data_IF_145067364932
#
_entry.id   IF_145067364932
#
_cell.length_a   1.000
_cell.length_b   1.000
_cell.length_c   1.000
_cell.angle_alpha   90.00
_cell.angle_beta   90.00
_cell.angle_gamma   90.00
#
_symmetry.space_group_name_H-M   'P 1'
#
loop_
_entity.id
_entity.type
_entity.pdbx_description
1 polymer ?
#
# COMPACT_ATOMS: atom_id res chain seq x y z
N UNK A 1 -0.95 -33.59 15.54
CA UNK A 1 -1.55 -33.25 14.47
C UNK A 1 -2.21 -31.71 14.63
N UNK A 2 -1.58 -30.63 13.73
CA UNK A 2 -2.11 -29.19 14.40
C UNK A 2 -3.78 -29.35 13.60
N UNK A 3 -4.43 -29.11 14.51
CA UNK A 3 -5.84 -28.19 14.13
C UNK A 3 -6.03 -27.82 13.22
N UNK A 4 -7.04 -27.91 12.17
CA UNK A 4 -7.11 -27.30 10.65
C UNK A 4 -8.21 -26.10 11.10
N UNK A 5 -8.48 -25.44 12.56
CA UNK A 5 -9.07 -24.50 12.73
C UNK A 5 -8.64 -23.44 13.35
N UNK A 6 -7.69 -23.92 14.07
CA UNK A 6 -6.29 -23.05 14.52
C UNK A 6 -5.95 -22.04 13.39
N UNK A 7 -5.39 -22.92 12.13
CA UNK A 7 -4.44 -22.66 11.27
C UNK A 7 -5.28 -21.76 10.46
N UNK A 8 -7.01 -21.73 9.75
CA UNK A 8 -7.59 -21.00 9.12
C UNK A 8 -7.92 -19.43 10.17
N UNK A 9 -8.34 -19.80 11.31
CA UNK A 9 -8.23 -18.47 12.58
C UNK A 9 -7.14 -17.50 12.28
N UNK A 10 -5.30 -17.93 12.28
CA UNK A 10 -4.62 -17.72 12.11
C UNK A 10 -3.94 -16.89 11.17
N UNK A 11 -4.48 -17.21 9.95
CA UNK A 11 -4.58 -16.56 8.52
C UNK A 11 -5.65 -15.85 8.64
N UNK A 12 -6.97 -15.86 8.94
CA UNK A 12 -7.93 -15.06 8.65
C UNK A 12 -7.48 -13.31 9.80
N UNK A 13 -6.79 -13.82 10.84
CA UNK A 13 -6.24 -12.75 11.95
C UNK A 13 -5.14 -11.84 11.35
N UNK A 14 -4.24 -12.65 10.44
CA UNK A 14 -2.89 -11.98 9.62
C UNK A 14 -3.89 -11.25 8.78
N UNK A 15 -4.56 -11.79 7.57
CA UNK A 15 -5.38 -11.40 6.66
C UNK A 15 -6.09 -10.08 7.06
N UNK A 16 -6.39 -9.86 8.01
CA UNK A 16 -7.10 -8.45 8.68
C UNK A 16 -6.23 -7.85 9.64
N UNK A 17 -5.49 -7.94 9.65
CA UNK A 17 -3.95 -6.82 10.83
C UNK A 17 -4.39 -5.62 10.14
N UNK A 18 -4.34 -4.65 10.55
CA UNK A 18 -4.03 -3.52 9.58
C UNK A 18 -2.25 -3.00 9.76
N UNK A 19 -2.17 -2.38 8.85
CA UNK A 19 -0.52 -1.88 8.25
C UNK A 19 -0.20 -1.39 9.70
N UNK A 20 1.44 -1.92 10.26
CA UNK A 20 2.19 -1.45 11.00
C UNK A 20 1.96 -2.40 11.96
N UNK A 21 0.55 -3.13 12.27
CA UNK A 21 -0.10 -3.91 13.36
C UNK A 21 0.72 -5.96 13.10
N UNK A 22 1.58 -6.24 12.13
CA UNK A 22 1.62 -7.30 11.54
C UNK A 22 2.61 -7.68 12.99
N UNK A 23 3.74 -7.23 13.17
CA UNK A 23 4.57 -7.75 14.15
C UNK A 23 4.00 -8.47 15.54
N UNK A 24 3.16 -7.28 16.44
CA UNK A 24 2.35 -7.90 17.42
C UNK A 24 1.34 -8.45 17.59
N UNK A 25 0.70 -8.55 16.17
CA UNK A 25 -0.43 -9.69 15.67
C UNK A 25 -0.12 -10.60 16.08
N UNK A 26 1.33 -11.06 15.28
CA UNK A 26 1.92 -12.84 14.95
C UNK A 26 2.53 -12.94 16.53
N UNK A 27 2.93 -12.11 17.40
CA UNK A 27 3.43 -12.49 18.83
C UNK A 27 2.09 -12.81 19.58
N UNK A 28 0.81 -11.79 19.59
CA UNK A 28 -0.42 -12.78 20.15
C UNK A 28 -0.87 -13.80 19.71
N UNK A 29 -0.85 -14.02 18.24
CA UNK A 29 -0.93 -15.57 17.57
C UNK A 29 -0.28 -16.75 18.24
N UNK A 30 0.93 -16.26 18.39
CA UNK A 30 1.55 -17.36 19.11
C UNK A 30 1.06 -17.68 20.55
N UNK A 31 1.28 -16.81 20.65
CA UNK A 31 0.28 -17.06 22.42
C UNK A 31 -0.45 -17.81 22.84
N UNK A 32 -1.79 -17.76 21.18
CA UNK A 32 -2.96 -18.02 21.29
C UNK A 32 -2.86 -19.57 20.64
N UNK A 33 -2.09 -19.50 19.78
CA UNK A 33 -2.86 -21.12 18.81
C UNK A 33 -1.33 -21.69 19.03
N UNK A 34 0.26 -21.50 19.51
CA UNK A 34 0.83 -22.17 19.69
C UNK A 34 2.06 -21.49 18.77
N UNK A 35 3.03 -22.40 18.63
CA UNK A 35 4.39 -22.33 17.71
C UNK A 35 4.11 -23.31 16.38
N UNK A 36 3.31 -24.56 16.68
CA UNK A 36 3.24 -25.38 15.90
C UNK A 36 1.95 -24.80 14.84
N UNK A 37 1.36 -24.15 15.03
CA UNK A 37 0.14 -23.67 14.47
C UNK A 37 0.89 -23.10 13.45
N UNK A 38 1.86 -21.98 14.05
CA UNK A 38 2.60 -20.48 13.50
C UNK A 38 3.66 -21.22 12.67
N UNK A 39 4.12 -22.42 12.48
CA UNK A 39 5.22 -22.75 11.51
C UNK A 39 4.10 -23.62 10.89
N UNK A 40 3.29 -23.98 10.40
CA UNK A 40 2.59 -24.50 9.31
C UNK A 40 2.82 -23.68 8.22
N UNK A 41 3.45 -24.05 6.69
CA UNK A 41 3.47 -23.57 5.69
C UNK A 41 2.16 -22.71 5.39
N UNK A 42 1.34 -22.99 5.39
CA UNK A 42 -0.10 -22.13 5.38
C UNK A 42 -0.36 -21.00 5.56
N UNK A 43 0.75 -20.62 7.05
CA UNK A 43 0.27 -19.82 8.18
C UNK A 43 1.55 -18.51 7.08
N UNK A 44 2.80 -19.20 7.38
CA UNK A 44 3.88 -18.91 6.50
C UNK A 44 3.98 -17.80 5.32
N UNK A 45 2.56 -18.62 4.49
CA UNK A 45 2.46 -18.30 2.80
C UNK A 45 1.67 -16.96 2.94
N UNK A 46 0.68 -17.41 4.30
CA UNK A 46 -0.49 -16.23 4.17
C UNK A 46 0.36 -15.00 4.90
N UNK A 47 1.51 -14.88 5.65
CA UNK A 47 2.45 -13.84 6.00
C UNK A 47 3.37 -12.96 4.73
N UNK A 48 3.35 -13.96 4.26
CA UNK A 48 3.86 -13.50 2.50
C UNK A 48 3.05 -13.24 1.56
N UNK A 49 1.98 -12.98 1.47
CA UNK A 49 0.80 -12.84 0.80
C UNK A 49 0.61 -11.73 1.68
N UNK A 50 0.24 -11.28 2.82
CA UNK A 50 0.04 -10.21 3.53
C UNK A 50 1.29 -8.96 2.65
N UNK A 51 2.09 -9.47 2.83
CA UNK A 51 3.60 -8.38 2.29
C UNK A 51 3.49 -8.19 0.87
N UNK A 52 3.07 -8.80 0.15
CA UNK A 52 2.53 -8.52 -1.23
C UNK A 52 1.60 -7.94 -1.55
N UNK A 53 0.42 -8.01 -0.63
CA UNK A 53 -1.08 -6.78 -0.58
C UNK A 53 -0.87 -5.83 -0.12
N UNK A 54 0.13 -5.87 0.45
CA UNK A 54 0.16 -4.16 1.52
C UNK A 54 1.54 -3.48 0.84
N UNK A 55 2.33 -3.96 -0.86
CA UNK A 55 3.29 -3.60 -0.98
C UNK A 55 4.45 -3.74 -0.25
N UNK A 56 4.52 -4.68 0.39
CA UNK A 56 5.82 -4.31 1.59
C UNK A 56 7.25 -3.75 1.36
N UNK A 57 8.38 -3.22 1.53
CA UNK A 57 9.52 -3.40 1.34
C UNK A 57 10.22 -4.11 1.98
N UNK A 58 10.85 -4.78 1.42
CA UNK A 58 12.13 -6.08 1.83
C UNK A 58 13.38 -5.11 1.49
N UNK A 59 14.17 -5.30 2.86
CA UNK A 59 15.52 -5.45 3.27
C UNK A 59 16.59 -6.08 1.71
N UNK A 60 17.00 -5.70 0.57
CA UNK A 60 17.80 -6.16 0.00
C UNK A 60 19.36 -6.04 0.23
N UNK A 61 19.69 -6.95 1.15
CA UNK A 61 20.90 -7.30 1.72
C UNK A 61 22.15 -6.93 0.71
N UNK A 62 21.77 -7.35 -0.48
CA UNK A 62 22.77 -7.38 -1.16
C UNK A 62 23.17 -5.89 -2.15
N UNK A 63 22.16 -5.19 -2.31
CA UNK A 63 21.96 -3.81 -2.41
C UNK A 63 21.80 -3.00 -1.93
N UNK A 64 22.06 -3.21 -0.46
CA UNK A 64 21.63 -2.56 0.78
C UNK A 64 20.68 -1.56 0.45
N UNK A 65 19.03 -2.13 -0.07
CA UNK A 65 18.55 -1.08 -0.82
C UNK A 65 16.69 -2.04 -0.03
N UNK A 66 15.92 -1.05 -0.43
CA UNK A 66 14.34 -1.78 0.05
C UNK A 66 13.79 -1.46 -1.48
N UNK A 67 13.02 -2.56 -1.56
CA UNK A 67 12.28 -3.20 -2.85
C UNK A 67 10.54 -3.52 -2.46
N UNK A 68 10.26 -2.93 -3.19
CA UNK A 68 8.56 -3.14 -3.22
C UNK A 68 8.24 -4.76 -3.76
N UNK A 69 7.50 -5.14 -2.84
CA UNK A 69 7.04 -6.76 -3.28
C UNK A 69 5.87 -6.93 -3.57
N UNK A 70 5.51 -7.43 -4.76
CA UNK A 70 4.24 -7.64 -5.08
C UNK A 70 3.89 -8.61 -6.07
N UNK A 71 3.31 -9.29 -6.23
CA UNK A 71 2.74 -11.00 -7.60
C UNK A 71 3.32 -10.08 -8.79
N UNK A 72 2.59 -8.71 -9.00
CA UNK A 72 3.21 -8.50 -10.50
C UNK A 72 5.33 -7.78 -10.94
N UNK A 73 5.41 -8.47 -9.50
CA UNK A 73 7.00 -8.03 -10.02
C UNK A 73 8.07 -9.40 -9.85
N UNK A 74 6.89 -10.53 -9.68
CA UNK A 74 7.17 -11.62 -9.96
C UNK A 74 6.99 -12.65 -10.96
N UNK A 75 8.54 -13.30 -11.29
CA UNK A 75 8.60 -14.68 -12.32
C UNK A 75 8.29 -15.47 -12.19
N UNK A 76 8.11 -16.35 -13.07
CA UNK A 76 7.62 -18.17 -12.96
C UNK A 76 8.48 -18.71 -12.17
N UNK A 77 9.73 -18.23 -11.68
CA UNK A 77 10.67 -19.09 -11.00
C UNK A 77 10.18 -18.40 -9.58
N UNK A 78 9.71 -17.47 -9.14
CA UNK A 78 9.43 -17.05 -7.98
C UNK A 78 10.19 -16.07 -7.58
N UNK A 79 10.73 -15.78 -8.37
CA UNK A 79 11.66 -14.48 -7.67
C UNK A 79 11.11 -12.77 -8.24
N UNK A 80 11.61 -11.82 -7.21
CA UNK A 80 11.16 -11.08 -7.66
C UNK A 80 12.29 -9.48 -8.21
N UNK A 81 11.65 -8.94 -8.88
CA UNK A 81 12.70 -8.20 -9.72
C UNK A 81 12.83 -6.66 -9.14
N UNK A 82 13.91 -6.31 -9.12
CA UNK A 82 14.80 -5.16 -8.79
C UNK A 82 15.84 -4.40 -9.99
N UNK A 83 14.88 -4.07 -11.04
CA UNK A 83 15.41 -3.83 -11.86
C UNK A 83 16.24 -2.61 -12.26
N UNK A 84 16.03 -1.86 -11.00
CA UNK A 84 16.61 -0.72 -10.89
C UNK A 84 18.65 -0.62 -10.27
N UNK A 85 18.22 -1.64 -9.35
CA UNK A 85 19.17 -1.88 -9.03
C UNK A 85 20.26 -3.78 -10.08
N UNK A 86 18.99 -4.37 -11.11
CA UNK A 86 19.81 -5.34 -11.77
C UNK A 86 20.11 -6.25 -10.92
N UNK A 87 19.33 -6.43 -10.12
CA UNK A 87 19.37 -7.94 -9.18
C UNK A 87 17.53 -8.10 -8.87
N UNK A 88 17.65 -9.59 -8.96
CA UNK A 88 16.49 -10.17 -8.53
C UNK A 88 16.64 -11.34 -7.61
N UNK A 89 15.63 -11.55 -6.49
CA UNK A 89 15.59 -12.38 -5.22
C UNK A 89 14.63 -13.11 -5.13
N UNK A 90 14.87 -13.96 -4.17
CA UNK A 90 13.56 -14.62 -3.74
C UNK A 90 13.59 -14.58 -2.08
N UNK A 91 12.67 -14.58 -1.28
CA UNK A 91 12.08 -14.11 0.08
C UNK A 91 11.74 -15.74 0.58
N UNK A 92 12.52 -15.79 1.71
CA UNK A 92 12.22 -16.89 2.16
C UNK A 92 11.06 -16.87 3.27
N UNK A 93 10.31 -17.64 3.10
CA UNK A 93 8.71 -17.88 3.82
C UNK A 93 8.79 -17.86 5.12
N UNK A 94 9.63 -18.84 5.82
CA UNK A 94 9.89 -19.04 7.40
C UNK A 94 10.72 -17.43 7.89
N UNK A 95 11.92 -16.73 7.20
CA UNK A 95 12.58 -15.44 7.53
C UNK A 95 12.01 -14.59 7.43
N UNK A 96 11.27 -13.97 5.75
CA UNK A 96 10.58 -13.15 6.10
C UNK A 96 11.75 -12.29 4.56
N UNK A 97 13.55 -12.88 4.92
CA UNK A 97 14.71 -12.05 3.94
C UNK A 97 15.00 -12.45 3.12
N UNK A 98 15.61 -11.78 2.37
CA UNK A 98 16.04 -12.64 0.92
C UNK A 98 16.83 -13.17 1.47
N UNK A 99 16.56 -14.53 0.86
CA UNK A 99 17.39 -15.91 1.02
C UNK A 99 18.09 -15.89 -0.17
N UNK A 100 17.94 -15.59 -1.19
CA UNK A 100 18.79 -15.74 -2.72
C UNK A 100 18.54 -14.69 -3.67
N UNK A 101 19.60 -14.28 -3.99
CA UNK A 101 19.66 -12.85 -4.94
C UNK A 101 20.60 -13.50 -6.19
N UNK A 102 20.29 -13.00 -7.29
CA UNK A 102 20.97 -12.88 -8.63
C UNK A 102 21.41 -12.15 -9.43
N UNK A 103 22.00 -11.72 -10.08
CA UNK A 103 22.33 -10.69 -11.13
C UNK A 103 21.60 -10.40 -11.91
N UNK A 104 20.32 -9.48 -12.30
CA UNK A 104 19.62 -9.40 -14.21
C UNK A 104 20.02 -8.28 -15.06
N UNK A 105 19.81 -8.50 -16.26
CA UNK A 105 20.67 -7.76 -17.03
C UNK A 105 19.21 -7.22 -18.03
N UNK A 106 17.87 -7.58 -17.38
CA UNK A 106 16.62 -7.02 -17.88
C UNK A 106 16.54 -5.55 -17.92
N UNK A 107 16.21 -5.01 -19.45
CA UNK A 107 17.06 -3.59 -19.81
C UNK A 107 15.76 -3.20 -20.30
N UNK A 108 15.27 -1.94 -20.50
CA UNK A 108 13.86 -1.59 -21.20
C UNK A 108 14.54 -0.05 -21.23
N UNK A 109 14.82 0.31 -21.93
CA UNK A 109 14.68 2.14 -22.02
C UNK A 109 13.74 2.92 -22.05
N UNK A 110 12.30 2.64 -22.05
CA UNK A 110 10.86 2.93 -21.88
C UNK A 110 11.22 3.07 -20.00
N UNK A 111 11.44 1.97 -19.52
CA UNK A 111 11.03 1.43 -18.59
C UNK A 111 12.28 2.50 -17.52
N UNK A 112 13.20 2.87 -17.96
CA UNK A 112 14.80 3.44 -17.66
C UNK A 112 13.77 4.98 -17.14
N UNK A 113 13.08 5.44 -18.63
CA UNK A 113 12.28 6.76 -18.45
C UNK A 113 11.49 7.31 -17.94
N UNK A 114 11.06 5.59 -17.50
CA UNK A 114 9.66 5.80 -16.58
C UNK A 114 10.32 6.21 -15.19
N UNK A 115 11.42 5.19 -14.45
CA UNK A 115 11.81 5.25 -13.47
C UNK A 115 11.73 6.49 -13.31
N UNK A 116 12.57 7.34 -13.99
CA UNK A 116 13.25 8.53 -13.50
C UNK A 116 12.04 9.81 -13.39
N UNK A 117 11.32 9.32 -14.17
CA UNK A 117 9.66 10.35 -14.15
C UNK A 117 8.93 9.99 -13.13
N UNK A 118 8.77 8.75 -12.88
CA UNK A 118 8.10 8.09 -11.33
C UNK A 118 8.66 9.01 -10.38
N UNK A 119 9.98 9.21 -10.20
CA UNK A 119 11.07 9.26 -8.93
C UNK A 119 10.45 10.97 -8.69
N UNK A 120 10.77 11.57 -9.68
CA UNK A 120 10.55 13.01 -10.22
C UNK A 120 8.99 13.27 -9.58
N UNK A 121 8.31 12.86 -10.15
CA UNK A 121 6.74 12.92 -9.16
C UNK A 121 6.78 12.82 -7.87
N UNK A 122 6.92 11.22 -7.18
CA UNK A 122 7.20 11.55 -5.84
C UNK A 122 8.04 12.28 -4.71
N UNK A 123 8.99 13.09 -5.72
CA UNK A 123 9.73 13.69 -4.52
C UNK A 123 9.40 15.13 -4.87
N UNK A 124 8.55 14.93 -5.75
CA UNK A 124 7.43 16.41 -5.56
C UNK A 124 6.41 16.49 -4.49
N UNK A 125 5.76 15.31 -4.66
CA UNK A 125 4.11 15.34 -4.41
C UNK A 125 4.51 14.22 -3.17
N UNK A 126 5.28 13.26 -2.63
CA UNK A 126 5.07 12.60 -1.25
C UNK A 126 6.10 12.77 -0.69
N UNK A 127 5.66 12.28 0.58
CA UNK A 127 7.17 12.32 1.43
C UNK A 127 8.17 10.90 1.17
N UNK A 128 9.45 11.36 1.04
CA UNK A 128 10.49 10.10 0.26
C UNK A 128 10.80 9.25 1.74
N UNK A 129 10.73 9.61 2.94
CA UNK A 129 10.72 8.87 3.99
C UNK A 129 9.95 7.49 4.29
N UNK A 130 8.49 7.57 3.92
CA UNK A 130 7.80 6.85 4.13
C UNK A 130 7.30 6.30 2.63
N UNK A 131 7.52 6.94 1.78
CA UNK A 131 7.34 6.47 0.57
C UNK A 131 8.32 5.29 -0.45
N UNK A 132 7.56 4.17 -1.16
CA UNK A 132 8.65 3.58 -1.50
C UNK A 132 8.09 3.35 -3.00
N UNK A 133 9.03 2.85 -4.15
CA UNK A 133 8.49 2.21 -5.47
C UNK A 133 9.16 1.03 -5.99
N UNK A 134 8.19 0.66 -7.09
CA UNK A 134 9.60 -0.20 -8.12
C UNK A 134 8.89 0.17 -9.59
N UNK A 135 9.88 0.06 -10.01
CA UNK A 135 9.37 0.16 -11.73
C UNK A 135 9.79 -1.17 -12.70
N UNK A 136 9.01 -2.16 -13.00
CA UNK A 136 8.88 -3.37 -13.27
C UNK A 136 8.79 -3.91 -14.52
N UNK A 137 10.08 -4.01 -15.67
CA UNK A 137 8.99 -4.32 -16.91
C UNK A 137 8.86 -5.79 -17.26
N UNK A 138 8.34 -6.45 -17.54
CA UNK A 138 7.49 -7.33 -17.35
C UNK A 138 7.72 -8.13 -18.97
N UNK A 139 8.97 -9.24 -19.12
CA UNK A 139 9.12 -9.59 -20.97
C UNK A 139 8.22 -10.02 -21.69
N UNK A 140 7.39 -10.90 -20.42
CA UNK A 140 6.65 -12.37 -21.33
C UNK A 140 5.15 -11.26 -21.15
N UNK A 141 4.89 -10.28 -20.92
CA UNK A 141 3.64 -9.97 -20.92
C UNK A 141 3.58 -8.49 -21.82
N UNK A 142 4.62 -8.29 -22.01
CA UNK A 142 5.57 -6.59 -22.55
C UNK A 142 4.89 -5.63 -21.87
N UNK A 143 4.70 -5.61 -20.83
CA UNK A 143 4.32 -4.54 -20.25
C UNK A 143 5.14 -3.74 -18.95
N UNK A 144 4.70 -2.58 -18.46
CA UNK A 144 5.53 -1.88 -17.30
C UNK A 144 4.76 -2.08 -16.54
N UNK A 145 5.02 -1.95 -15.31
CA UNK A 145 4.42 -2.39 -14.16
C UNK A 145 4.87 -1.06 -13.39
N UNK A 146 4.46 0.06 -12.48
CA UNK A 146 4.88 0.75 -11.64
C UNK A 146 3.78 0.98 -10.43
N UNK A 147 4.70 0.55 -8.93
CA UNK A 147 4.23 0.19 -7.79
C UNK A 147 4.66 1.17 -6.65
N UNK A 148 3.58 2.14 -6.24
CA UNK A 148 4.30 2.99 -5.42
C UNK A 148 3.25 2.46 -4.06
N UNK A 149 4.18 2.89 -3.40
CA UNK A 149 3.66 2.10 -1.76
C UNK A 149 4.10 3.61 -0.63
N UNK A 150 3.17 3.52 0.04
CA UNK A 150 2.87 4.60 1.15
C UNK A 150 3.19 4.13 2.57
N UNK A 151 3.40 3.90 3.27
CA UNK A 151 3.13 3.59 4.65
C UNK A 151 3.51 4.75 5.68
N UNK A 152 2.50 5.12 6.58
CA UNK A 152 2.33 6.34 7.50
C UNK A 152 1.75 6.03 8.86
N UNK A 153 2.54 5.70 9.40
CA UNK A 153 2.48 4.68 11.09
C UNK A 153 3.38 6.32 12.02
N UNK A 154 1.72 6.10 12.90
CA UNK A 154 1.88 6.66 14.23
C UNK A 154 1.37 5.94 15.29
N UNK A 155 2.19 4.37 15.72
CA UNK A 155 1.28 3.84 16.68
C UNK A 155 1.19 4.76 18.06
N UNK A 156 2.07 5.79 18.00
CA UNK A 156 2.30 6.27 19.47
C UNK A 156 0.97 6.92 19.43
N UNK A 157 0.41 8.08 18.25
CA UNK A 157 -1.03 8.73 18.38
C UNK A 157 -2.24 7.54 17.92
N UNK A 158 -1.70 6.25 17.98
CA UNK A 158 -2.81 5.45 17.80
C UNK A 158 -3.42 5.35 16.30
N UNK A 159 -2.44 5.89 15.13
CA UNK A 159 -3.49 5.59 13.75
C UNK A 159 -2.04 4.58 12.79
N UNK A 160 -2.71 4.21 11.66
CA UNK A 160 -1.45 3.95 10.88
C UNK A 160 -2.43 3.99 9.21
N UNK A 161 -1.89 4.55 8.52
CA UNK A 161 -2.37 4.91 7.10
C UNK A 161 -1.31 3.95 5.84
N UNK A 162 -2.20 3.53 5.02
CA UNK A 162 -1.60 3.23 4.00
C UNK A 162 -2.27 3.83 2.81
N UNK A 163 -1.58 3.94 1.28
CA UNK A 163 -2.02 4.74 -0.10
C UNK A 163 -1.16 3.73 -0.91
N UNK A 164 -1.44 2.61 -1.67
CA UNK A 164 -1.47 1.81 -2.37
C UNK A 164 -1.66 2.07 -3.75
N UNK A 165 -0.29 2.53 -4.73
CA UNK A 165 -1.08 2.19 -6.41
C UNK A 165 -0.21 1.30 -7.36
N UNK A 166 -0.79 0.50 -8.14
CA UNK A 166 -0.52 0.06 -9.00
C UNK A 166 -1.06 0.47 -10.29
N UNK A 167 -0.11 0.25 -11.32
CA UNK A 167 -0.36 1.14 -12.71
C UNK A 167 0.63 0.32 -13.48
N UNK A 168 -0.15 -0.42 -15.02
CA UNK A 168 0.15 -1.27 -15.83
C UNK A 168 -0.07 -0.43 -17.41
N UNK A 169 1.53 0.08 -17.74
CA UNK A 169 1.23 0.03 -18.90
C UNK A 169 1.29 -1.32 -19.81
N UNK A 170 0.19 -1.16 -21.05
CA UNK A 170 0.81 -2.09 -22.27
C UNK A 170 1.53 -1.61 -23.30
N UNK A 171 2.79 -1.81 -23.45
CA UNK A 171 3.80 -1.32 -24.02
C UNK A 171 3.47 -1.26 -26.15
N UNK A 172 2.51 -1.75 -26.30
CA UNK A 172 1.94 -2.80 -27.74
C UNK A 172 0.83 -1.42 -27.86
N UNK A 173 -0.34 -1.66 -26.87
CA UNK A 173 -1.54 -0.85 -26.87
C UNK A 173 -1.33 0.53 -26.51
N UNK A 174 -0.57 1.11 -25.65
CA UNK A 174 -0.33 2.08 -24.89
C UNK A 174 -1.54 2.28 -23.61
N UNK A 175 -2.30 1.54 -23.94
CA UNK A 175 -3.69 0.95 -22.35
C UNK A 175 -2.73 1.20 -21.41
N UNK A 176 -3.66 1.79 -19.96
CA UNK A 176 -2.83 2.13 -18.95
C UNK A 176 -3.91 1.13 -17.44
N UNK A 177 -3.92 0.81 -17.33
CA UNK A 177 -4.72 0.10 -16.21
C UNK A 177 -3.47 0.43 -14.48
N UNK A 178 -4.96 0.88 -13.96
CA UNK A 178 -4.12 1.34 -12.71
C UNK A 178 -5.62 0.91 -11.34
N UNK A 179 -4.91 0.53 -10.39
CA UNK A 179 -5.38 0.24 -8.99
C UNK A 179 -5.15 0.91 -8.00
N UNK A 180 -6.07 1.94 -7.05
CA UNK A 180 -5.60 2.86 -6.36
C UNK A 180 -6.42 1.91 -4.63
N UNK A 181 -5.39 1.81 -3.77
CA UNK A 181 -6.22 1.28 -2.35
C UNK A 181 -5.70 2.26 -0.95
N UNK A 182 -6.68 3.01 -0.52
CA UNK A 182 -5.92 3.96 1.02
C UNK A 182 -6.53 3.13 1.73
N UNK A 183 -6.08 2.92 3.24
CA UNK A 183 -6.72 1.97 4.03
C UNK A 183 -6.03 3.15 5.49
N UNK A 184 -6.89 3.60 6.51
CA UNK A 184 -6.86 4.17 7.68
C UNK A 184 -7.24 3.28 8.95
N UNK A 185 -6.16 3.43 9.83
CA UNK A 185 -7.02 2.58 10.80
C UNK A 185 -6.75 3.50 12.31
N UNK A 186 -7.77 4.07 12.79
CA UNK A 186 -7.30 4.91 14.10
C UNK A 186 -7.78 3.64 15.58
N UNK A 187 -7.88 4.31 16.78
CA UNK A 187 -7.86 3.14 17.44
C UNK A 187 -7.68 3.30 18.84
N UNK A 188 -7.68 5.04 19.55
CA UNK A 188 -7.67 5.84 20.27
C UNK A 188 -8.44 5.62 21.01
N UNK A 189 -9.82 5.88 21.04
CA UNK A 189 -11.22 6.29 21.35
C UNK A 189 -12.55 4.96 21.41
N UNK A 190 -11.40 4.51 19.99
CA UNK A 190 -12.93 3.83 19.13
C UNK A 190 -11.75 3.04 18.00
N UNK A 191 -12.81 2.49 17.29
CA UNK A 191 -12.28 1.32 16.50
C UNK A 191 -12.16 1.78 14.88
N UNK A 192 -12.10 2.80 14.39
CA UNK A 192 -12.43 3.47 12.87
C UNK A 192 -11.34 2.87 11.92
N UNK A 193 -12.04 2.05 10.94
CA UNK A 193 -11.49 1.91 9.94
C UNK A 193 -11.90 2.57 8.55
N UNK A 194 -11.20 3.02 7.55
CA UNK A 194 -11.93 3.80 6.34
C UNK A 194 -10.36 3.06 5.28
N UNK A 195 -11.72 2.22 4.52
CA UNK A 195 -10.89 1.33 3.12
C UNK A 195 -11.39 1.61 2.00
N UNK A 196 -10.31 2.30 0.89
CA UNK A 196 -11.21 2.53 -0.29
C UNK A 196 -10.46 1.50 -1.48
N UNK A 197 -10.65 1.26 -2.42
CA UNK A 197 -10.43 0.82 -3.60
C UNK A 197 -10.80 0.94 -4.48
N UNK A 198 -10.19 1.59 -5.67
CA UNK A 198 -11.07 2.26 -6.62
C UNK A 198 -10.14 1.83 -8.03
N UNK A 199 -10.04 1.67 -9.50
CA UNK A 199 -9.53 1.43 -10.37
C UNK A 199 -9.60 2.13 -11.24
N UNK A 200 -8.64 2.41 -12.50
CA UNK A 200 -8.68 3.47 -13.42
C UNK A 200 -8.62 2.79 -14.61
N UNK A 201 -8.47 3.06 -15.71
CA UNK A 201 -8.31 2.74 -16.95
C UNK A 201 -7.98 3.70 -18.12
N UNK A 202 -7.25 4.06 -18.72
CA UNK A 202 -6.85 5.04 -19.50
C UNK A 202 -5.81 5.03 -20.57
N UNK A 203 -4.89 6.09 -21.44
CA UNK A 203 -4.06 5.11 -21.98
C UNK A 203 -2.74 6.62 -21.46
N UNK A 204 -1.79 6.28 -22.36
CA UNK A 204 -0.85 7.08 -22.21
C UNK A 204 0.31 6.86 -23.66
N UNK A 205 -0.67 7.86 -24.55
CA UNK A 205 -0.59 7.83 -26.03
C UNK A 205 0.54 8.75 -26.01
N UNK A 206 1.81 8.13 -26.65
CA UNK A 206 2.95 9.14 -27.00
C UNK A 206 4.09 8.42 -28.47
N UNK A 207 4.11 9.84 -29.49
CA UNK A 207 5.20 9.33 -30.28
C UNK A 207 6.68 8.74 -29.72
N UNK A 208 7.49 8.83 -28.72
CA UNK A 208 8.32 8.72 -28.39
C UNK A 208 8.08 8.08 -26.67
N UNK A 209 9.57 7.42 -26.29
CA UNK A 209 9.35 6.79 -24.83
C UNK A 209 9.26 8.05 -23.95
N UNK A 210 10.08 9.15 -24.10
CA UNK A 210 9.81 10.34 -23.22
C UNK A 210 8.45 10.78 -23.18
N UNK A 211 7.49 10.94 -24.33
CA UNK A 211 5.89 11.55 -24.59
C UNK A 211 5.07 10.29 -23.47
N UNK A 212 5.45 8.99 -23.52
CA UNK A 212 4.97 8.05 -23.37
C UNK A 212 5.17 7.80 -21.58
N UNK A 213 6.29 7.76 -21.38
CA UNK A 213 6.41 8.14 -19.69
C UNK A 213 6.28 9.61 -18.94
N UNK A 214 6.12 10.60 -19.60
CA UNK A 214 5.35 11.93 -19.49
C UNK A 214 3.77 11.59 -18.89
N UNK A 215 3.01 11.24 -20.11
CA UNK A 215 2.19 10.89 -20.13
C UNK A 215 1.35 10.01 -18.90
N UNK A 216 2.35 8.92 -18.84
CA UNK A 216 1.82 7.91 -17.95
C UNK A 216 2.20 8.43 -16.71
N UNK A 217 2.82 9.26 -16.10
CA UNK A 217 2.78 9.96 -14.91
C UNK A 217 1.90 10.78 -15.01
N UNK A 218 1.62 11.64 -15.75
CA UNK A 218 0.58 12.64 -15.65
C UNK A 218 -0.88 12.04 -15.46
N UNK A 219 -1.05 10.83 -15.71
CA UNK A 219 -2.11 10.13 -15.97
C UNK A 219 -2.52 9.69 -14.17
N UNK A 220 -1.18 9.07 -14.01
CA UNK A 220 -0.89 8.73 -12.60
C UNK A 220 -1.31 9.61 -11.77
N UNK A 221 -0.61 10.96 -11.99
CA UNK A 221 -1.02 12.06 -11.40
C UNK A 221 -1.84 12.86 -11.06
N UNK A 222 -2.91 12.45 -11.86
CA UNK A 222 -4.54 12.97 -12.16
C UNK A 222 -5.60 11.86 -11.65
N UNK A 223 -5.46 10.97 -11.47
CA UNK A 223 -5.86 9.65 -11.11
C UNK A 223 -5.87 9.83 -9.39
N UNK A 224 -4.47 9.78 -9.19
CA UNK A 224 -4.24 9.86 -7.05
C UNK A 224 -4.95 11.20 -6.67
N UNK A 225 -4.81 12.28 -7.66
CA UNK A 225 -5.54 13.76 -6.95
C UNK A 225 -7.03 13.23 -7.05
N UNK A 226 -7.08 12.99 -8.19
CA UNK A 226 -9.30 13.00 -8.16
C UNK A 226 -9.66 11.92 -6.84
N UNK A 227 -8.78 10.99 -6.41
CA UNK A 227 -9.30 10.23 -5.26
C UNK A 227 -9.29 11.30 -3.95
N UNK A 228 -8.08 12.04 -3.69
CA UNK A 228 -7.81 13.05 -2.75
C UNK A 228 -8.74 13.59 -3.06
N UNK A 229 -9.33 14.52 -3.66
CA UNK A 229 -10.29 15.44 -3.93
C UNK A 229 -11.64 14.77 -3.47
N UNK A 230 -12.29 13.68 -3.98
CA UNK A 230 -13.45 12.68 -3.92
C UNK A 230 -13.20 12.29 -2.05
N UNK A 231 -11.92 11.72 -1.37
CA UNK A 231 -11.76 11.74 -0.41
C UNK A 231 -12.58 13.40 0.74
N UNK A 232 -11.67 14.33 0.39
CA UNK A 232 -11.83 16.15 0.78
C UNK A 232 -13.53 15.44 1.11
N UNK A 233 -14.42 15.85 -0.42
CA UNK A 233 -16.00 15.36 -0.22
C UNK A 233 -16.14 14.76 1.05
N UNK A 234 -15.94 13.28 0.58
CA UNK A 234 -16.77 12.71 2.06
C UNK A 234 -16.46 12.79 3.21
N UNK A 235 -15.10 12.93 3.38
CA UNK A 235 -15.25 13.66 4.59
C UNK A 235 -16.05 14.98 5.11
N UNK A 236 -16.14 15.74 4.46
CA UNK A 236 -17.18 17.21 4.51
C UNK A 236 -18.54 16.68 4.78
N UNK A 237 -19.13 15.56 3.92
CA UNK A 237 -20.16 15.57 3.78
C UNK A 237 -20.48 14.29 5.34
N UNK A 238 -19.56 13.55 5.24
CA UNK A 238 -19.51 12.71 6.81
C UNK A 238 -19.26 13.71 7.95
N UNK A 239 -19.12 14.69 7.92
CA UNK A 239 -18.90 15.76 9.16
C UNK A 239 -20.33 16.48 9.50
N UNK A 240 -20.64 16.75 7.90
CA UNK A 240 -21.65 17.96 8.18
C UNK A 240 -23.05 17.26 8.13
N UNK A 241 -23.42 16.13 7.25
CA UNK A 241 -24.68 15.04 7.08
C UNK A 241 -24.51 14.67 8.47
N UNK A 242 -23.77 13.75 8.90
CA UNK A 242 -23.53 12.63 9.40
C UNK A 242 -23.61 12.92 11.00
N UNK A 243 -22.27 13.42 11.54
CA UNK A 243 -21.19 13.38 12.61
C UNK A 243 -22.27 14.94 13.51
N UNK A 244 -22.12 15.53 13.06
CA UNK A 244 -22.30 16.85 13.57
C UNK A 244 -23.42 16.98 13.74
N UNK A 245 -25.01 16.36 12.85
CA UNK A 245 -26.18 16.04 13.69
C UNK A 245 -26.07 15.16 14.83
N UNK A 246 -25.22 14.13 14.87
CA UNK A 246 -25.93 12.89 16.09
C UNK A 246 -24.96 14.05 17.29
N UNK A 247 -23.72 14.40 17.01
CA UNK A 247 -23.07 14.93 18.49
C UNK A 247 -23.98 16.50 18.81
N UNK A 248 -25.16 17.10 18.09
CA UNK A 248 -25.79 18.09 18.42
C UNK A 248 -27.12 17.97 19.35
N UNK A 249 -27.08 16.49 19.14
CA UNK A 249 -28.61 15.63 20.03
C UNK A 249 -28.07 14.80 20.90
N UNK A 250 -27.46 15.71 21.90
CA UNK A 250 -27.18 15.21 23.07
C UNK A 250 -28.73 14.77 23.88
N UNK A 251 -28.88 13.27 24.56
CA UNK A 251 -29.74 13.45 25.01
C UNK A 251 -29.84 13.57 26.58
N UNK A 252 -29.03 13.76 27.38
CA UNK A 252 -28.81 14.61 28.65
C UNK A 252 -29.09 16.24 28.52
N UNK A 253 -28.69 16.38 27.75
CA UNK A 253 -28.95 18.11 27.37
C UNK A 253 -30.68 18.47 26.67
N UNK A 254 -30.56 17.97 25.67
CA UNK A 254 -32.04 17.94 25.34
C UNK A 254 -31.98 19.24 23.94
N UNK A 255 -30.65 19.57 24.00
CA UNK A 255 -30.10 20.94 23.26
C UNK A 255 -28.68 20.75 21.70
N UNK A 256 -28.75 21.34 20.70
CA UNK A 256 -27.90 21.33 20.18
C UNK A 256 -26.35 21.38 20.62
N UNK A 257 -25.54 20.77 20.55
CA UNK A 257 -24.19 21.15 21.27
C UNK A 257 -23.45 22.41 20.43
N UNK A 258 -22.78 23.22 20.16
CA UNK A 258 -22.11 24.23 19.53
C UNK A 258 -20.75 23.78 19.18
N UNK A 259 -20.38 22.87 17.95
CA UNK A 259 -18.61 22.46 18.26
C UNK A 259 -17.70 23.39 17.32
N UNK A 260 -18.36 24.99 17.66
CA UNK A 260 -17.93 26.08 16.91
C UNK A 260 -16.40 25.88 17.99
N UNK A 261 -14.99 25.27 17.45
CA UNK A 261 -13.96 25.72 18.62
C UNK A 261 -13.84 26.86 18.68
N UNK A 262 -13.68 27.88 17.93
CA UNK A 262 -13.63 29.38 18.34
C UNK A 262 -13.94 30.01 19.64
N UNK A 263 -15.24 29.35 19.51
CA UNK A 263 -16.67 29.52 20.90
C UNK A 263 -15.96 28.76 22.21
N UNK A 264 -15.51 27.56 22.00
CA UNK A 264 -14.88 26.67 23.43
C UNK A 264 -13.48 27.57 24.01
N UNK A 265 -12.57 28.32 22.87
CA UNK A 265 -11.54 28.90 23.08
C UNK A 265 -11.50 30.09 24.04
N UNK A 266 -12.96 30.69 23.69
CA UNK A 266 -13.30 32.24 24.45
C UNK A 266 -13.60 31.66 25.78
N UNK A 267 -14.60 30.46 25.95
CA UNK A 267 -14.95 30.36 27.19
C UNK A 267 -14.00 29.67 28.75
N UNK A 268 -12.69 29.53 27.95
CA UNK A 268 -11.42 29.41 28.74
C UNK A 268 -10.74 30.51 29.36
N UNK A 269 -11.13 31.68 28.68
CA UNK A 269 -10.59 32.92 29.09
C UNK A 269 -11.61 33.72 30.04
#
# INVERSE_FOLDING_TARGET
MVDAGFVNVAKYIIKKTPIGHLGKSLENLRSVVGEEVMDQTDVKKEIHNYGETHLSAVNNNVTNSKVVISPLTKDSEGFYHDQGQKVKFKIGLASGEVEEAQATDIQNDLRNVIEQKVKEYLEKCYKMEVTRYNVYYDQDANKIVVLISVHNLNLKSFWSGEWLSTWELDISGKGVKGTLRANTYYYEEGNIQFNLDTKFDGSADGGDDAEVAANLVEFIKTSENSVQLELEKVYDELSEKYIKPLRRKLPVTGTKMNWNINQLNLAQQ
#
